data_IF_285668985407
#
_entry.id   IF_285668985407
#
_cell.length_a   1.000
_cell.length_b   1.000
_cell.length_c   1.000
_cell.angle_alpha   90.00
_cell.angle_beta   90.00
_cell.angle_gamma   90.00
#
_symmetry.space_group_name_H-M   'P 1'
#
loop_
_entity.id
_entity.type
_entity.pdbx_description
1 polymer ?
#
# COMPACT_ATOMS: atom_id res chain seq x y z
N UNK A 1 -10.64 1.76 12.32
CA UNK A 1 -10.28 0.89 11.25
C UNK A 1 -11.68 0.60 10.68
N UNK A 2 -12.79 1.01 11.12
CA UNK A 2 -14.17 1.02 10.12
C UNK A 2 -14.52 1.12 8.87
N UNK A 3 -13.60 2.20 8.61
CA UNK A 3 -13.75 3.11 7.62
C UNK A 3 -13.39 2.54 6.16
N UNK A 4 -12.12 1.62 6.52
CA UNK A 4 -11.32 0.92 5.62
C UNK A 4 -11.86 0.01 5.15
N UNK A 5 -12.67 -0.60 6.00
CA UNK A 5 -13.11 -1.89 5.87
C UNK A 5 -14.66 -2.06 5.26
N UNK A 6 -15.40 -0.39 4.99
CA UNK A 6 -16.56 -0.56 4.27
C UNK A 6 -17.72 -0.92 4.87
N UNK A 7 -17.40 -1.85 5.97
CA UNK A 7 -19.09 -2.78 6.32
C UNK A 7 -19.47 -2.29 7.70
N UNK A 8 -19.11 -1.55 8.02
CA UNK A 8 -19.34 -1.04 9.70
C UNK A 8 -19.70 -0.12 10.03
N UNK A 9 -20.63 -0.36 10.45
CA UNK A 9 -21.22 1.38 11.37
C UNK A 9 -19.90 2.57 11.92
N UNK A 10 -20.41 3.54 12.04
CA UNK A 10 -19.87 4.31 13.00
C UNK A 10 -20.77 5.52 13.34
N UNK A 11 -20.64 5.76 15.23
CA UNK A 11 -21.45 6.43 15.93
C UNK A 11 -20.42 7.46 16.32
N UNK A 12 -20.63 8.96 16.03
CA UNK A 12 -19.95 9.97 16.82
C UNK A 12 -20.75 11.35 17.06
N UNK A 13 -20.35 11.86 18.12
CA UNK A 13 -21.08 12.76 18.50
C UNK A 13 -20.49 14.38 18.46
N UNK A 14 -21.48 15.34 17.43
CA UNK A 14 -20.74 16.53 17.31
C UNK A 14 -21.23 17.93 18.30
N UNK A 15 -20.54 18.60 18.76
CA UNK A 15 -20.31 19.70 20.11
C UNK A 15 -22.05 20.40 19.59
N UNK A 16 -22.35 20.63 18.15
CA UNK A 16 -23.42 21.33 17.58
C UNK A 16 -24.64 20.99 17.07
N UNK A 17 -24.46 19.51 16.40
CA UNK A 17 -25.19 18.39 15.36
C UNK A 17 -26.23 17.22 16.72
N UNK A 18 -25.70 17.16 17.95
CA UNK A 18 -26.92 16.57 18.08
C UNK A 18 -25.27 15.42 18.99
N UNK A 19 -26.06 14.46 19.92
CA UNK A 19 -25.29 12.72 20.12
C UNK A 19 -25.68 11.61 19.23
N UNK A 20 -24.77 11.02 19.31
CA UNK A 20 -25.25 9.54 18.04
C UNK A 20 -25.44 9.21 16.79
N UNK A 21 -24.65 10.83 16.61
CA UNK A 21 -24.91 10.79 15.05
C UNK A 21 -23.96 9.53 14.24
N UNK A 22 -25.03 8.46 13.55
CA UNK A 22 -24.89 7.05 13.26
C UNK A 22 -24.37 7.16 11.61
N UNK A 23 -23.59 6.27 11.00
CA UNK A 23 -23.35 6.24 9.59
C UNK A 23 -23.16 4.64 9.45
N UNK A 24 -24.14 4.39 8.83
CA UNK A 24 -24.29 2.45 9.14
C UNK A 24 -23.36 1.99 8.13
N UNK A 25 -22.30 2.48 7.19
CA UNK A 25 -21.49 2.06 6.43
C UNK A 25 -20.07 3.19 6.20
N UNK A 26 -18.94 3.51 7.25
CA UNK A 26 -18.05 4.30 6.71
C UNK A 26 -17.33 3.70 6.22
N UNK A 27 -17.26 4.60 4.42
CA UNK A 27 -15.85 4.31 3.72
C UNK A 27 -14.98 5.58 3.70
N UNK A 28 -14.03 5.03 3.99
CA UNK A 28 -12.75 6.53 3.99
C UNK A 28 -12.19 5.94 2.55
N UNK A 29 -11.95 7.19 1.93
CA UNK A 29 -10.95 7.28 0.71
C UNK A 29 -10.31 8.38 0.46
N UNK A 30 -8.74 7.49 0.18
CA UNK A 30 -7.45 8.59 0.46
C UNK A 30 -6.82 8.41 -0.74
N UNK A 31 -6.68 10.02 -1.55
CA UNK A 31 -5.75 9.72 -2.70
C UNK A 31 -4.75 11.14 -2.50
N UNK A 32 -3.47 10.86 -2.83
CA UNK A 32 -2.55 11.91 -2.97
C UNK A 32 -1.34 11.46 -3.28
N UNK A 33 -0.47 12.66 -3.13
CA UNK A 33 1.27 12.45 -3.52
C UNK A 33 1.68 12.78 -2.03
N UNK A 34 3.08 12.13 -1.80
CA UNK A 34 3.46 12.63 -0.32
C UNK A 34 4.89 12.23 -0.81
N UNK A 35 5.98 13.17 -0.40
CA UNK A 35 7.48 13.08 0.01
C UNK A 35 7.75 11.58 -0.01
N UNK A 36 8.66 11.06 -1.04
CA UNK A 36 9.36 9.84 -0.54
C UNK A 36 9.97 9.65 0.85
N UNK A 37 11.05 10.78 1.22
CA UNK A 37 11.18 10.55 2.31
C UNK A 37 10.02 10.70 3.71
N UNK A 38 9.39 11.19 4.03
CA UNK A 38 8.26 10.76 4.53
C UNK A 38 6.93 9.42 4.52
N UNK A 39 7.11 8.88 3.52
CA UNK A 39 6.39 7.74 3.16
C UNK A 39 7.87 6.63 3.85
N UNK A 40 8.44 6.50 3.97
CA UNK A 40 10.12 5.62 3.67
C UNK A 40 9.93 5.53 5.38
N UNK A 41 9.87 7.11 6.14
CA UNK A 41 9.77 7.33 7.67
C UNK A 41 8.80 6.54 8.27
N UNK A 42 7.48 6.54 7.13
CA UNK A 42 6.47 5.20 7.78
C UNK A 42 6.17 4.04 7.72
N UNK A 43 7.06 3.93 6.64
CA UNK A 43 7.49 2.18 6.07
C UNK A 43 8.55 1.65 7.45
N UNK A 44 9.78 2.75 7.99
CA UNK A 44 10.25 2.14 8.79
C UNK A 44 10.12 1.95 10.05
N UNK A 45 8.64 2.02 10.74
CA UNK A 45 8.43 1.74 11.72
C UNK A 45 7.53 0.14 11.64
N UNK A 46 6.28 -0.35 9.77
CA UNK A 46 5.92 -1.04 9.59
C UNK A 46 7.29 -2.23 9.35
N UNK A 47 8.37 -1.71 9.10
CA UNK A 47 9.41 -2.88 8.61
C UNK A 47 10.14 -3.70 10.22
N UNK A 48 10.24 -2.46 10.98
CA UNK A 48 10.90 -2.62 12.53
C UNK A 48 9.74 -3.47 13.27
N UNK A 49 8.26 -3.90 13.13
CA UNK A 49 7.32 -4.13 14.40
C UNK A 49 7.31 -3.61 15.51
N UNK A 50 7.73 -2.55 15.57
CA UNK A 50 7.60 -1.16 16.85
C UNK A 50 6.43 -1.09 16.84
N UNK A 51 5.67 -0.48 17.92
CA UNK A 51 4.79 -0.01 18.60
C UNK A 51 3.90 0.65 17.41
N UNK A 52 4.80 1.51 16.24
CA UNK A 52 3.90 2.20 15.43
C UNK A 52 3.34 1.19 14.19
N UNK A 53 3.62 0.25 14.27
CA UNK A 53 3.33 -0.72 13.09
C UNK A 53 1.33 -1.03 13.12
N UNK A 54 0.76 0.13 12.93
CA UNK A 54 -0.79 -0.12 12.89
C UNK A 54 -1.25 -0.16 11.79
N UNK A 55 -0.52 -1.22 10.56
CA UNK A 55 -0.80 -1.69 9.94
C UNK A 55 -1.16 -0.59 8.66
N UNK A 56 -1.18 0.75 8.83
CA UNK A 56 -1.65 1.97 7.94
C UNK A 56 -0.86 1.99 6.76
N UNK A 57 0.18 1.93 6.36
CA UNK A 57 1.04 2.07 5.07
C UNK A 57 0.35 0.58 4.48
N UNK A 58 0.43 -0.98 5.30
CA UNK A 58 -0.24 -1.73 4.38
C UNK A 58 -1.40 -1.74 4.03
N UNK A 59 -2.09 -1.10 4.42
CA UNK A 59 -3.52 -0.71 3.62
C UNK A 59 -3.67 0.75 2.45
N UNK A 60 -2.85 1.10 2.26
CA UNK A 60 -2.12 1.72 0.91
C UNK A 60 -2.10 0.99 -0.04
N UNK A 61 -2.54 -0.25 -0.67
CA UNK A 61 -2.78 -0.93 -1.53
C UNK A 61 -2.27 -0.52 -2.99
N UNK A 62 -3.17 0.62 -3.44
CA UNK A 62 -2.82 1.06 -4.53
C UNK A 62 -1.72 2.17 -4.67
N UNK A 63 -0.49 2.16 -3.26
CA UNK A 63 0.25 3.01 -3.67
C UNK A 63 1.36 2.46 -5.13
N UNK A 64 1.84 3.67 -5.78
CA UNK A 64 2.87 3.85 -6.34
C UNK A 64 3.84 4.79 -5.83
N UNK A 65 4.97 4.10 -6.45
CA UNK A 65 6.40 4.87 -6.40
C UNK A 65 6.84 5.17 -7.45
N UNK A 66 6.86 5.79 -8.02
CA UNK A 66 7.42 5.80 -9.78
C UNK A 66 8.79 6.65 -9.54
N UNK A 67 9.29 6.27 -11.07
CA UNK A 67 11.07 6.95 -11.23
C UNK A 67 10.58 8.68 -11.63
N UNK A 68 12.03 9.42 -11.00
CA UNK A 68 11.46 11.17 -11.59
C UNK A 68 12.15 10.75 -13.44
N UNK A 69 11.15 11.24 -13.84
CA UNK A 69 12.13 11.21 -15.17
C UNK A 69 13.17 12.18 -15.23
N UNK A 70 14.20 12.25 -15.28
CA UNK A 70 15.54 12.79 -15.10
C UNK A 70 15.51 14.56 -16.14
N UNK A 71 15.07 14.43 -17.16
CA UNK A 71 14.66 15.90 -18.19
C UNK A 71 13.13 16.24 -17.51
N UNK A 72 13.40 17.57 -17.04
CA UNK A 72 12.38 18.27 -16.69
C UNK A 72 11.38 18.70 -18.38
N UNK A 73 10.57 19.10 -18.42
CA UNK A 73 10.02 19.36 -19.89
C UNK A 73 8.41 20.53 -19.21
N UNK A 74 9.00 21.57 -19.97
CA UNK A 74 7.63 22.58 -19.29
C UNK A 74 6.58 21.47 -20.44
N UNK A 75 5.35 21.09 -20.16
CA UNK A 75 4.01 20.86 -20.87
C UNK A 75 3.43 21.52 -20.16
N UNK A 76 2.91 22.84 -21.29
CA UNK A 76 1.67 23.72 -21.34
C UNK A 76 0.61 23.46 -22.78
N UNK A 77 -0.07 21.87 -22.15
CA UNK A 77 -1.03 21.40 -23.48
C UNK A 77 -2.47 21.70 -22.79
N UNK A 78 -3.23 22.41 -23.54
CA UNK A 78 -4.49 21.53 -23.22
C UNK A 78 -4.81 20.36 -22.74
N UNK A 79 -5.95 20.48 -21.58
CA UNK A 79 -6.46 18.96 -21.55
C UNK A 79 -7.11 17.89 -22.39
N UNK A 80 -7.18 16.77 -22.53
CA UNK A 80 -7.46 15.95 -23.78
C UNK A 80 -9.01 16.16 -23.22
N UNK A 81 -9.63 16.46 -24.05
CA UNK A 81 -11.15 17.22 -23.44
C UNK A 81 -12.57 15.90 -23.95
N UNK A 82 -11.70 15.12 -24.83
CA UNK A 82 -12.11 13.92 -25.01
C UNK A 82 -12.29 13.29 -23.81
N UNK A 83 -11.05 12.75 -23.40
CA UNK A 83 -10.80 11.86 -22.13
C UNK A 83 -11.36 12.34 -20.94
N UNK A 84 -11.25 13.64 -20.35
CA UNK A 84 -11.83 14.20 -19.70
C UNK A 84 -13.85 13.83 -19.64
N UNK A 85 -14.44 14.19 -20.18
CA UNK A 85 -15.68 14.14 -20.69
C UNK A 85 -16.11 12.25 -20.56
N UNK A 86 -14.63 11.50 -21.12
CA UNK A 86 -15.01 9.87 -20.79
C UNK A 86 -15.01 9.78 -19.57
N UNK A 87 -14.04 10.24 -18.89
CA UNK A 87 -14.33 10.34 -17.12
C UNK A 87 -15.08 10.98 -16.33
N UNK A 88 -15.44 11.80 -16.76
CA UNK A 88 -17.09 11.67 -16.20
C UNK A 88 -18.41 11.37 -16.14
N UNK A 89 -18.37 11.04 -17.43
CA UNK A 89 -19.67 9.70 -18.00
C UNK A 89 -19.51 8.37 -17.12
N UNK A 90 -18.45 8.03 -16.88
CA UNK A 90 -17.92 6.97 -15.89
C UNK A 90 -18.39 7.38 -14.32
N UNK A 91 -17.95 8.65 -14.06
CA UNK A 91 -18.63 8.77 -12.30
C UNK A 91 -20.09 9.08 -12.61
N UNK A 92 -20.71 9.54 -13.41
CA UNK A 92 -21.83 10.10 -13.85
C UNK A 92 -22.80 8.68 -13.88
N UNK A 93 -22.26 7.52 -14.88
CA UNK A 93 -22.63 6.20 -14.58
C UNK A 93 -22.93 5.59 -13.51
N UNK A 94 -21.88 5.35 -12.89
CA UNK A 94 -21.00 4.76 -11.26
C UNK A 94 -22.44 5.23 -10.30
N UNK A 95 -22.56 6.77 -10.33
CA UNK A 95 -23.33 7.37 -9.46
C UNK A 95 -24.81 6.59 -9.90
N UNK A 96 -25.37 6.36 -11.06
CA UNK A 96 -26.73 6.43 -11.33
C UNK A 96 -26.64 4.60 -10.89
N UNK A 97 -26.19 3.21 -11.02
CA UNK A 97 -25.88 2.58 -10.55
C UNK A 97 -26.25 1.94 -9.84
N UNK A 98 -27.32 1.33 -9.40
CA UNK A 98 -28.43 0.12 -8.87
C UNK A 98 -27.93 -0.81 -8.66
N UNK A 99 -28.16 -1.80 -7.47
CA UNK A 99 -27.66 -3.27 -7.51
C UNK A 99 -28.17 -4.18 -8.75
N UNK A 100 -29.62 -3.81 -8.77
CA UNK A 100 -30.57 -4.28 -9.55
C UNK A 100 -30.38 -4.15 -11.13
N UNK A 101 -30.01 -2.80 -11.11
CA UNK A 101 -30.01 -2.69 -12.79
C UNK A 101 -28.27 -3.65 -13.22
N UNK A 102 -27.69 -3.88 -12.17
CA UNK A 102 -26.25 -4.02 -12.92
C UNK A 102 -26.19 -5.88 -12.71
N UNK A 103 -27.67 -6.29 -11.91
CA UNK A 103 -27.47 -7.99 -12.18
C UNK A 103 -26.57 -8.20 -10.85
N UNK A 104 -26.85 -7.31 -9.44
CA UNK A 104 -26.08 -7.65 -8.50
C UNK A 104 -26.85 -8.76 -7.38
N UNK A 105 -26.73 -9.83 -7.28
CA UNK A 105 -26.77 -10.87 -6.02
C UNK A 105 -26.78 -10.46 -4.64
N UNK A 106 -27.61 -11.04 -4.22
CA UNK A 106 -27.52 -10.54 -2.19
C UNK A 106 -27.53 -12.04 -1.76
N UNK A 107 -27.04 -11.91 -0.65
CA UNK A 107 -26.52 -13.05 -0.09
C UNK A 107 -27.34 -13.40 1.09
N UNK A 108 -28.25 -14.04 1.91
CA UNK A 108 -29.25 -13.89 2.63
C UNK A 108 -28.23 -13.45 4.15
N UNK A 109 -26.88 -13.78 4.24
CA UNK A 109 -27.01 -13.42 5.58
C UNK A 109 -25.41 -12.25 5.55
N UNK A 110 -25.07 -11.66 4.07
CA UNK A 110 -23.88 -10.78 4.05
C UNK A 110 -25.47 -9.97 3.32
N UNK A 111 -25.73 -8.29 4.02
CA UNK A 111 -26.77 -7.31 3.16
C UNK A 111 -25.96 -6.57 1.86
N UNK A 112 -24.28 -6.38 2.16
CA UNK A 112 -23.69 -6.29 0.74
C UNK A 112 -23.88 -6.65 -1.06
N UNK A 113 -24.93 -6.53 -1.50
CA UNK A 113 -24.75 -7.29 -2.71
C UNK A 113 -23.39 -7.05 -3.86
N UNK A 114 -23.49 -8.12 -4.17
CA UNK A 114 -22.07 -8.67 -5.08
C UNK A 114 -22.42 -9.17 -6.47
N UNK A 115 -21.06 -9.13 -7.31
CA UNK A 115 -21.28 -9.79 -8.44
C UNK A 115 -20.39 -11.02 -8.40
N UNK A 116 -20.79 -12.14 -9.08
CA UNK A 116 -19.64 -12.85 -9.48
C UNK A 116 -18.37 -12.37 -10.40
N UNK A 117 -17.52 -13.63 -10.47
CA UNK A 117 -16.57 -13.12 -11.62
C UNK A 117 -17.39 -14.46 -12.60
N UNK A 118 -16.88 -13.91 -13.92
CA UNK A 118 -17.31 -14.69 -15.04
C UNK A 118 -16.47 -15.88 -14.86
N UNK A 119 -16.86 -17.25 -15.46
CA UNK A 119 -16.13 -18.34 -15.19
C UNK A 119 -14.67 -18.13 -16.21
N UNK A 120 -14.12 -17.54 -17.24
CA UNK A 120 -12.80 -17.31 -17.04
C UNK A 120 -11.94 -16.32 -16.39
N UNK A 121 -12.74 -15.60 -15.93
CA UNK A 121 -12.05 -14.59 -14.74
C UNK A 121 -11.71 -15.17 -13.66
N UNK A 122 -12.91 -16.09 -12.85
CA UNK A 122 -12.95 -16.60 -12.14
C UNK A 122 -11.63 -18.23 -11.72
N UNK A 123 -11.57 -18.40 -12.83
CA UNK A 123 -10.52 -19.18 -13.60
C UNK A 123 -8.78 -18.53 -12.86
N UNK A 124 -8.96 -17.93 -13.90
CA UNK A 124 -7.43 -16.65 -13.83
C UNK A 124 -7.10 -16.15 -12.65
N UNK A 125 -8.21 -15.92 -12.00
CA UNK A 125 -8.57 -15.28 -10.42
C UNK A 125 -8.15 -16.20 -9.42
N UNK A 126 -8.35 -17.20 -9.10
CA UNK A 126 -7.84 -18.72 -8.84
C UNK A 126 -6.40 -18.88 -8.74
N UNK A 127 -6.09 -19.17 -10.06
CA UNK A 127 -4.77 -19.64 -10.22
C UNK A 127 -3.69 -18.01 -9.28
N UNK A 128 -4.15 -16.71 -9.69
CA UNK A 128 -3.65 -15.87 -9.25
C UNK A 128 -3.75 -16.12 -7.67
N UNK A 129 -4.75 -16.06 -6.86
CA UNK A 129 -4.65 -16.21 -5.79
C UNK A 129 -3.79 -17.44 -4.92
N UNK A 130 -4.09 -18.78 -5.92
CA UNK A 130 -3.11 -19.98 -5.12
C UNK A 130 -1.69 -19.23 -5.23
N UNK A 131 -1.37 -18.82 -6.37
CA UNK A 131 -0.04 -18.16 -5.68
C UNK A 131 0.55 -17.19 -4.95
N UNK A 132 -0.61 -15.99 -4.46
CA UNK A 132 -0.48 -15.42 -3.54
C UNK A 132 -0.39 -15.73 -2.58
N UNK A 133 -1.41 -17.04 -1.80
CA UNK A 133 -1.47 -17.70 -0.62
C UNK A 133 -0.07 -18.39 -0.59
N UNK A 134 0.10 -19.19 -1.33
CA UNK A 134 1.62 -19.89 -0.83
C UNK A 134 2.50 -18.68 -1.25
N UNK A 135 3.00 -18.13 -1.35
CA UNK A 135 3.72 -16.64 -1.16
C UNK A 135 3.63 -16.24 0.00
N UNK A 136 2.73 -15.85 0.45
CA UNK A 136 2.08 -15.23 1.50
C UNK A 136 2.16 -16.28 3.02
N UNK A 137 2.34 -17.62 2.56
CA UNK A 137 3.00 -18.36 3.94
C UNK A 137 3.93 -19.30 3.86
N UNK A 138 4.87 -18.57 2.66
CA UNK A 138 6.12 -19.00 2.46
C UNK A 138 7.21 -18.02 3.32
N UNK A 139 8.23 -18.46 3.60
CA UNK A 139 9.37 -17.79 4.35
C UNK A 139 10.57 -16.52 3.75
N UNK A 140 10.33 -16.57 2.32
CA UNK A 140 10.80 -15.56 1.26
C UNK A 140 10.28 -14.16 1.55
N UNK A 141 9.17 -13.88 2.01
CA UNK A 141 8.60 -12.41 2.05
C UNK A 141 8.60 -12.21 3.71
N UNK A 142 9.33 -10.38 3.69
CA UNK A 142 9.29 -9.65 4.41
C UNK A 142 8.31 -9.32 5.41
N UNK A 143 7.78 -9.91 6.81
CA UNK A 143 6.36 -9.98 7.27
C UNK A 143 5.67 -8.34 6.69
N UNK A 144 6.45 -7.70 6.84
CA UNK A 144 5.61 -6.37 6.93
C UNK A 144 5.02 -5.93 4.56
N UNK A 145 6.09 -6.19 4.03
CA UNK A 145 5.42 -7.41 2.73
C UNK A 145 4.56 -8.06 2.58
N UNK A 146 4.35 -8.85 3.30
CA UNK A 146 3.76 -10.18 3.48
C UNK A 146 2.39 -9.27 3.96
N UNK A 147 1.97 -8.21 4.78
CA UNK A 147 1.24 -7.92 5.22
C UNK A 147 0.37 -6.47 4.30
N UNK A 148 1.42 -6.44 3.76
CA UNK A 148 0.83 -5.24 2.46
C UNK A 148 0.28 -6.01 1.57
N UNK A 149 0.97 -7.21 0.81
CA UNK A 149 0.53 -8.13 -0.12
C UNK A 149 -1.13 -8.77 0.54
N UNK A 150 -1.00 -9.42 2.16
CA UNK A 150 -2.23 -9.69 1.98
C UNK A 150 -3.48 -9.04 1.64
N UNK A 151 -3.51 -7.62 1.85
CA UNK A 151 -4.73 -6.55 1.14
C UNK A 151 -4.73 -6.87 0.19
N UNK A 152 -4.51 -7.20 -1.09
CA UNK A 152 -4.62 -7.44 -2.27
C UNK A 152 -5.56 -8.17 -2.35
N UNK A 153 -5.54 -9.47 -1.71
CA UNK A 153 -6.85 -10.14 -1.49
C UNK A 153 -8.65 -9.47 -1.56
N UNK A 154 -8.85 -8.06 -1.15
CA UNK A 154 -9.69 -7.45 -1.31
C UNK A 154 -9.71 -6.59 -2.31
N UNK A 155 -8.48 -5.94 -2.44
CA UNK A 155 -8.56 -5.15 -3.28
C UNK A 155 -8.61 -5.34 -5.10
N UNK A 156 -7.95 -6.42 -5.13
CA UNK A 156 -7.44 -6.73 -6.67
C UNK A 156 -8.74 -7.12 -7.08
N UNK A 157 -10.33 -7.62 -6.75
CA UNK A 157 -11.01 -8.44 -6.83
C UNK A 157 -12.16 -7.15 -6.61
N UNK A 158 -12.08 -5.79 -5.92
CA UNK A 158 -12.64 -4.53 -5.71
C UNK A 158 -12.38 -3.85 -7.14
N UNK A 159 -11.23 -3.89 -7.80
CA UNK A 159 -10.35 -3.46 -8.89
C UNK A 159 -10.96 -3.84 -9.70
N UNK A 160 -11.29 -5.54 -10.34
CA UNK A 160 -11.84 -5.95 -11.36
C UNK A 160 -13.64 -5.19 -11.59
N UNK A 161 -14.39 -5.23 -9.95
CA UNK A 161 -15.34 -5.08 -10.12
C UNK A 161 -15.22 -3.42 -11.02
N UNK A 162 -14.79 -2.77 -10.54
CA UNK A 162 -14.87 -1.32 -10.58
C UNK A 162 -14.31 -1.24 -11.96
N UNK A 163 -13.20 -1.62 -12.69
CA UNK A 163 -13.36 -1.58 -14.20
C UNK A 163 -14.46 -2.05 -14.79
N UNK A 164 -14.94 -3.33 -14.74
CA UNK A 164 -16.29 -3.79 -15.31
C UNK A 164 -17.87 -2.87 -15.13
N UNK A 165 -17.43 -2.39 -14.33
CA UNK A 165 -18.46 -1.21 -14.28
C UNK A 165 -18.30 0.26 -14.55
N UNK A 166 -17.28 0.58 -14.97
CA UNK A 166 -16.45 1.73 -15.73
C UNK A 166 -16.72 1.32 -17.13
N UNK A 167 -16.37 0.35 -17.84
CA UNK A 167 -16.61 -0.32 -19.07
C UNK A 167 -18.55 -0.20 -19.16
N UNK A 168 -19.20 -0.40 -18.71
CA UNK A 168 -20.78 -0.53 -18.30
C UNK A 168 -21.05 -1.75 -18.22
N UNK A 169 -20.23 -2.74 -18.02
CA UNK A 169 -20.44 -3.96 -17.93
C UNK A 169 -21.52 -4.52 -16.45
N UNK A 170 -22.28 -5.67 -16.95
CA UNK A 170 -23.41 -6.09 -15.74
C UNK A 170 -23.67 -7.16 -16.00
N UNK A 171 -23.80 -8.36 -14.95
CA UNK A 171 -23.73 -9.43 -14.53
C UNK A 171 -22.62 -9.82 -13.83
N UNK A 172 -22.13 -11.05 -14.19
CA UNK A 172 -20.71 -11.12 -14.12
C UNK A 172 -19.71 -10.55 -14.71
N UNK A 173 -18.93 -10.08 -13.36
CA UNK A 173 -17.53 -9.32 -13.69
C UNK A 173 -16.60 -10.22 -15.04
N UNK A 174 -16.32 -9.40 -15.90
CA UNK A 174 -15.92 -9.74 -17.37
C UNK A 174 -14.72 -10.40 -16.74
N UNK A 175 -13.97 -11.14 -17.70
CA UNK A 175 -12.69 -12.00 -17.68
C UNK A 175 -11.73 -11.02 -18.15
N UNK A 176 -11.71 -9.68 -18.82
CA UNK A 176 -11.31 -8.76 -19.06
C UNK A 176 -11.06 -8.28 -17.99
N UNK A 177 -11.65 -7.60 -17.28
CA UNK A 177 -11.71 -6.32 -15.89
C UNK A 177 -10.70 -6.90 -14.64
N UNK A 178 -11.14 -8.63 -14.52
CA UNK A 178 -10.30 -9.41 -13.99
C UNK A 178 -8.78 -9.73 -14.42
N UNK A 179 -8.24 -9.50 -15.56
CA UNK A 179 -7.17 -9.71 -16.19
C UNK A 179 -6.35 -8.20 -15.82
N UNK A 180 -7.30 -7.52 -16.27
CA UNK A 180 -6.70 -6.01 -16.32
C UNK A 180 -6.26 -5.46 -14.43
N UNK A 181 -6.91 -6.14 -13.39
CA UNK A 181 -6.78 -6.08 -12.26
C UNK A 181 -5.38 -6.90 -11.83
N UNK A 182 -5.81 -8.19 -11.85
CA UNK A 182 -4.46 -9.01 -12.09
C UNK A 182 -3.25 -7.96 -12.40
N UNK A 183 -3.15 -7.68 -13.57
CA UNK A 183 -2.22 -7.11 -14.11
C UNK A 183 -1.73 -5.83 -13.17
N UNK A 184 -2.52 -4.98 -13.01
CA UNK A 184 -2.29 -3.74 -11.97
C UNK A 184 -1.52 -4.50 -10.41
N UNK A 185 -2.14 -5.88 -10.51
CA UNK A 185 -1.25 -6.46 -9.40
C UNK A 185 0.38 -6.75 -8.91
N UNK A 186 0.59 -7.18 -10.43
CA UNK A 186 2.04 -6.81 -10.94
C UNK A 186 2.27 -5.22 -10.52
N UNK A 187 2.02 -4.70 -11.36
CA UNK A 187 2.48 -3.14 -11.54
C UNK A 187 2.50 -2.76 -9.66
N UNK A 188 1.11 -2.96 -9.03
CA UNK A 188 1.51 -1.84 -8.28
C UNK A 188 2.45 -2.98 -7.13
N UNK A 189 2.60 -4.48 -6.72
CA UNK A 189 3.61 -5.16 -5.83
C UNK A 189 5.07 -4.70 -6.47
N UNK A 190 5.10 -4.66 -7.79
CA UNK A 190 6.73 -3.64 -8.00
C UNK A 190 6.98 -2.34 -7.01
N UNK A 191 5.59 -1.96 -7.35
CA UNK A 191 6.14 -0.51 -6.49
C UNK A 191 6.04 -0.47 -5.20
N UNK A 192 5.09 -1.39 -4.65
CA UNK A 192 5.33 -1.50 -2.82
C UNK A 192 6.69 -2.14 -2.71
N UNK A 193 7.35 -3.19 -3.72
CA UNK A 193 8.66 -3.68 -3.52
C UNK A 193 9.68 -2.56 -3.23
N UNK A 194 9.89 -1.83 -4.23
CA UNK A 194 10.52 0.11 -4.50
C UNK A 194 9.86 0.46 -3.04
N UNK A 195 8.68 0.84 -2.72
CA UNK A 195 8.70 1.61 -1.10
C UNK A 195 9.44 1.17 0.05
N UNK A 196 9.12 -0.22 -0.17
CA UNK A 196 9.72 -1.19 1.22
C UNK A 196 11.05 -1.11 0.78
N UNK A 197 12.00 -1.09 -0.26
CA UNK A 197 13.50 -1.07 -0.70
C UNK A 197 13.58 -0.41 0.17
N UNK A 198 13.29 0.83 0.06
CA UNK A 198 13.70 2.53 0.07
C UNK A 198 14.14 2.32 1.28
N UNK A 199 13.58 2.15 2.98
CA UNK A 199 13.86 1.92 3.83
C UNK A 199 14.94 1.00 4.21
N UNK A 200 14.87 -0.09 3.56
CA UNK A 200 16.25 -1.17 3.42
C UNK A 200 17.50 -0.39 3.23
N UNK A 201 17.46 0.09 1.56
CA UNK A 201 18.89 0.76 1.22
C UNK A 201 19.13 2.06 2.13
N UNK A 202 18.26 2.42 2.62
CA UNK A 202 18.86 3.95 3.30
C UNK A 202 19.44 3.38 4.90
N UNK A 203 19.47 2.37 5.25
CA UNK A 203 19.67 1.69 6.43
C UNK A 203 21.00 0.98 5.92
N UNK A 204 20.88 0.34 4.73
CA UNK A 204 22.41 -0.55 4.56
C UNK A 204 23.32 0.93 3.72
N UNK A 205 23.05 2.27 3.42
CA UNK A 205 23.63 2.90 3.52
C UNK A 205 24.46 3.83 4.62
N UNK A 206 23.63 3.81 5.88
CA UNK A 206 24.17 4.35 7.02
C UNK A 206 25.08 3.16 7.63
N UNK A 207 25.06 1.87 7.33
CA UNK A 207 25.69 0.61 8.05
C UNK A 207 27.03 0.83 7.04
N UNK A 208 27.16 0.95 5.93
CA UNK A 208 28.35 1.00 5.15
C UNK A 208 29.17 2.69 5.53
N UNK A 209 28.98 3.42 5.65
CA UNK A 209 29.20 4.64 6.17
C UNK A 209 30.20 5.01 7.60
N UNK A 210 28.97 4.40 8.64
CA UNK A 210 29.64 3.35 9.92
C UNK A 210 31.05 2.65 9.75
N UNK A 211 30.79 1.47 8.83
CA UNK A 211 32.11 1.08 8.58
C UNK A 211 33.51 1.56 7.96
N UNK A 212 32.85 2.83 7.20
CA UNK A 212 33.79 3.28 6.46
C UNK A 212 34.81 4.51 7.53
N UNK A 213 33.87 4.39 8.92
CA UNK A 213 34.50 5.44 9.49
C UNK A 213 34.86 4.80 11.20
N UNK A 214 34.55 3.51 11.12
CA UNK A 214 35.04 2.80 12.30
C UNK A 214 36.31 2.92 13.02
N UNK A 215 37.04 3.29 12.19
CA UNK A 215 38.57 3.73 12.84
C UNK A 215 38.47 4.53 13.64
N UNK A 216 37.81 5.26 12.97
CA UNK A 216 37.08 7.34 14.84
C UNK A 216 36.89 6.70 15.84
N UNK A 217 35.88 5.14 15.57
CA UNK A 217 35.85 5.22 17.41
C UNK A 217 36.46 4.33 18.12
N UNK A 218 36.05 4.40 19.20
CA UNK A 218 37.19 3.24 20.16
C UNK A 218 36.52 1.69 20.26
N UNK A 219 37.78 0.81 20.52
CA UNK A 219 37.23 -0.33 19.98
C UNK A 219 35.82 -1.23 20.74
N UNK A 220 35.52 -0.70 21.96
CA UNK A 220 33.96 -0.54 22.34
C UNK A 220 33.74 0.58 21.77
N UNK A 221 32.07 0.96 21.52
CA UNK A 221 31.36 2.09 21.33
C UNK A 221 30.06 1.83 20.98
N UNK A 222 29.11 2.33 21.46
CA UNK A 222 27.79 2.49 21.39
C UNK A 222 27.04 3.51 20.51
N UNK A 223 25.95 3.12 19.92
CA UNK A 223 25.27 4.01 19.12
C UNK A 223 25.17 5.45 19.56
N UNK A 224 25.01 6.12 21.14
CA UNK A 224 25.23 6.94 21.03
C UNK A 224 26.67 7.62 20.54
N UNK A 225 27.82 6.99 20.96
CA UNK A 225 29.39 7.60 20.54
C UNK A 225 29.15 8.04 18.70
N UNK A 226 28.48 6.46 17.69
CA UNK A 226 28.08 7.62 16.41
C UNK A 226 27.20 8.65 16.29
N UNK A 227 26.27 8.77 17.03
CA UNK A 227 25.60 9.73 16.80
C UNK A 227 26.25 11.12 17.57
N UNK A 228 26.92 11.13 18.51
CA UNK A 228 27.86 12.03 19.00
C UNK A 228 28.71 12.60 17.66
N UNK A 229 29.41 11.93 16.64
CA UNK A 229 29.93 12.26 15.99
C UNK A 229 29.75 13.44 14.85
N UNK A 230 27.97 13.09 14.63
CA UNK A 230 26.84 14.55 14.07
C UNK A 230 27.48 14.07 12.11
N UNK A 231 27.92 12.76 11.82
CA UNK A 231 28.24 12.71 10.83
C UNK A 231 27.43 12.72 9.86
N UNK A 232 27.14 13.75 8.20
CA UNK A 232 26.29 13.58 7.40
C UNK A 232 25.65 12.54 7.00
N UNK A 233 24.25 11.96 7.11
CA UNK A 233 23.89 10.97 6.55
C UNK A 233 23.86 9.58 7.95
N UNK A 234 23.64 10.32 9.23
CA UNK A 234 23.90 9.59 10.30
C UNK A 234 23.23 10.31 11.63
N UNK A 235 22.63 11.62 11.20
CA UNK A 235 21.64 12.56 12.19
C UNK A 235 20.55 11.86 12.82
N UNK A 236 20.12 10.61 12.24
CA UNK A 236 18.71 10.08 13.36
C UNK A 236 19.47 8.70 13.68
N UNK A 237 18.93 9.02 15.23
CA UNK A 237 19.22 8.41 16.35
C UNK A 237 18.95 6.67 15.93
N UNK A 238 17.93 6.37 15.47
CA UNK A 238 17.00 5.47 15.22
C UNK A 238 17.44 4.10 13.68
N UNK A 239 17.92 5.67 12.71
CA UNK A 239 18.82 5.20 12.09
C UNK A 239 20.42 4.75 11.80
N UNK A 240 21.13 5.41 12.86
CA UNK A 240 22.21 4.72 13.49
C UNK A 240 21.99 3.27 14.07
N UNK A 241 21.05 3.04 15.54
CA UNK A 241 20.70 1.71 15.17
C UNK A 241 20.43 0.98 14.62
N UNK A 242 19.54 1.16 13.87
CA UNK A 242 19.21 0.02 12.67
C UNK A 242 20.50 -0.21 11.50
N UNK A 243 21.20 0.48 11.67
CA UNK A 243 22.73 0.44 11.00
C UNK A 243 23.90 -0.58 11.35
N UNK A 244 23.65 -0.22 12.77
CA UNK A 244 24.74 -1.10 14.03
C UNK A 244 24.00 -2.39 14.08
N UNK A 245 22.69 -2.50 14.40
CA UNK A 245 21.75 -3.85 14.61
C UNK A 245 22.21 -4.92 13.25
N UNK A 246 22.43 -3.96 12.01
CA UNK A 246 21.99 -4.65 10.99
C UNK A 246 24.03 -5.09 10.58
N UNK A 247 24.87 -4.43 10.92
CA UNK A 247 26.48 -4.82 11.07
C UNK A 247 26.68 -5.93 11.80
N UNK A 248 26.02 -6.30 12.97
CA UNK A 248 26.21 -7.08 13.96
C UNK A 248 25.38 -8.36 13.60
N UNK A 249 24.22 -7.87 12.65
CA UNK A 249 23.87 -9.46 12.11
C UNK A 249 24.96 -9.96 10.60
N UNK A 250 25.20 -9.58 10.13
CA UNK A 250 26.25 -9.58 9.14
C UNK A 250 27.52 -9.70 9.64
N UNK A 251 27.90 -10.09 10.93
CA UNK A 251 29.40 -10.31 11.69
C UNK A 251 30.34 -9.04 11.29
N UNK A 252 29.56 -8.02 11.06
CA UNK A 252 30.88 -6.72 11.33
C UNK A 252 31.15 -6.00 12.74
N UNK A 253 29.88 -6.61 13.47
CA UNK A 253 30.32 -6.07 14.93
C UNK A 253 30.27 -7.26 15.49
N UNK A 254 30.80 -7.22 17.47
CA UNK A 254 30.47 -8.39 17.90
C UNK A 254 29.40 -7.69 18.71
N UNK A 255 28.33 -8.12 19.01
CA UNK A 255 27.47 -7.45 20.20
C UNK A 255 27.98 -7.90 21.44
N UNK A 256 28.36 -7.34 22.81
CA UNK A 256 28.41 -7.93 23.86
C UNK A 256 27.02 -7.91 24.91
#
# INVERSE_FOLDING_TARGET
>A
MTGWNGRDGYTFDRIMRGLDLHIPKVTLSVIGGAQPGRIAEYLRHAVRGTAGDDGLMQRFSLLVWPDHRGDWKDVDRWPDSTARNRAFAAFDHLDKITPDTIGGQRDPFDASPYLRLSPGGLVAFREWRTKLERRLHGDELHPAMASHLSKYRKAIPALALIMHLIDGGTGPVSEDATIRALAWSEYLESHAARAYASVTNSTASAARLILKRIGELPEQFTARDVYRHQWSGLTDREMVRDALDMLGDYGHLIPD
#
